data_IF_946632526792
#
_entry.id   IF_946632526792
#
_cell.length_a   1.000
_cell.length_b   1.000
_cell.length_c   1.000
_cell.angle_alpha   90.00
_cell.angle_beta   90.00
_cell.angle_gamma   90.00
#
_symmetry.space_group_name_H-M   'P 1'
#
loop_
_entity.id
_entity.type
_entity.pdbx_description
1 polymer ?
#
# COMPACT_ATOMS: atom_id res chain seq x y z
N UNK A 1 13.24 26.33 9.65
CA UNK A 1 12.38 27.70 9.88
C UNK A 1 11.23 26.97 9.02
N UNK A 2 11.51 27.21 7.44
CA UNK A 2 10.55 26.29 6.44
C UNK A 2 9.82 25.24 6.58
N UNK A 3 10.67 24.00 7.42
CA UNK A 3 10.60 22.93 6.95
C UNK A 3 9.68 22.83 8.50
N UNK A 4 10.41 23.21 9.30
CA UNK A 4 9.31 23.33 10.52
C UNK A 4 7.68 24.05 10.72
N UNK A 5 7.69 24.90 9.57
CA UNK A 5 6.62 25.53 9.74
C UNK A 5 5.43 24.32 8.72
N UNK A 6 6.05 23.98 7.57
CA UNK A 6 5.28 22.97 6.98
C UNK A 6 4.74 21.49 7.74
N UNK A 7 5.64 21.40 8.96
CA UNK A 7 5.14 20.27 9.82
C UNK A 7 4.50 21.32 10.72
N UNK A 8 4.66 22.05 11.76
CA UNK A 8 3.43 22.59 12.09
C UNK A 8 2.07 22.77 11.44
N UNK A 9 1.76 23.26 10.19
CA UNK A 9 0.73 22.94 9.60
C UNK A 9 0.24 21.77 9.17
N UNK A 10 1.12 21.57 8.85
CA UNK A 10 0.68 19.66 9.10
C UNK A 10 -0.26 19.02 10.03
N UNK A 11 0.62 18.98 11.40
CA UNK A 11 -0.12 19.03 12.48
C UNK A 11 -1.44 19.75 12.62
N UNK A 12 -1.52 21.12 12.65
CA UNK A 12 -2.87 21.62 12.88
C UNK A 12 -3.57 21.16 11.74
N UNK A 13 -3.32 20.85 10.57
CA UNK A 13 -4.09 20.58 9.52
C UNK A 13 -4.85 18.82 10.10
N UNK A 14 -4.13 18.01 10.76
CA UNK A 14 -4.67 16.66 10.68
C UNK A 14 -5.36 16.74 11.72
N UNK A 15 -5.22 17.96 13.06
CA UNK A 15 -6.13 18.36 14.00
C UNK A 15 -7.67 18.95 13.64
N UNK A 16 -7.89 19.41 12.99
CA UNK A 16 -9.03 20.19 12.42
C UNK A 16 -9.49 18.68 11.36
N UNK A 17 -8.79 17.86 10.70
CA UNK A 17 -9.35 16.61 9.99
C UNK A 17 -10.21 15.99 11.32
N UNK A 18 -9.75 15.87 12.53
CA UNK A 18 -9.99 15.27 13.86
C UNK A 18 -9.02 14.11 14.14
N UNK A 19 -7.81 14.09 13.62
CA UNK A 19 -6.72 12.89 14.05
C UNK A 19 -6.43 13.82 15.33
N UNK A 20 -6.14 12.43 16.59
CA UNK A 20 -5.84 12.46 18.12
C UNK A 20 -4.04 12.15 17.41
N UNK A 21 -3.53 13.54 17.69
CA UNK A 21 -1.56 13.68 17.33
C UNK A 21 -1.12 14.30 18.41
N UNK A 22 -2.09 14.21 19.48
CA UNK A 22 -1.77 15.23 20.74
C UNK A 22 0.12 14.20 21.01
N UNK A 23 0.17 12.99 21.46
CA UNK A 23 0.72 12.16 21.79
C UNK A 23 2.06 12.16 20.97
N UNK A 24 2.24 12.58 19.71
CA UNK A 24 3.56 12.59 18.55
C UNK A 24 3.39 13.61 17.86
N UNK A 25 4.60 13.78 17.41
CA UNK A 25 4.83 15.09 16.32
C UNK A 25 5.87 14.56 15.26
N UNK A 26 5.69 15.53 14.07
CA UNK A 26 7.04 15.47 13.15
C UNK A 26 7.64 15.99 13.12
N UNK A 27 9.48 15.42 13.12
CA UNK A 27 10.77 16.35 13.05
C UNK A 27 11.26 15.46 11.95
N UNK A 28 12.44 16.08 11.92
CA UNK A 28 13.69 15.30 10.74
C UNK A 28 14.19 14.19 11.95
N UNK A 29 14.35 13.64 11.36
CA UNK A 29 14.74 12.19 12.24
C UNK A 29 16.04 11.63 11.02
N UNK A 30 17.31 11.27 12.05
CA UNK A 30 18.54 11.20 12.06
C UNK A 30 18.57 9.82 10.59
N UNK A 31 18.69 9.55 9.26
CA UNK A 31 19.35 9.05 8.33
C UNK A 31 17.74 8.16 7.55
N UNK A 32 16.77 8.94 8.05
CA UNK A 32 15.00 8.38 7.67
C UNK A 32 14.19 9.83 7.20
N UNK A 33 15.04 10.59 7.07
CA UNK A 33 14.54 12.16 6.55
C UNK A 33 13.20 12.26 7.28
N UNK A 34 11.80 13.10 7.37
CA UNK A 34 10.78 13.50 8.19
C UNK A 34 10.19 12.10 8.71
N UNK A 35 10.25 11.54 10.18
CA UNK A 35 9.44 10.73 10.64
C UNK A 35 8.75 11.54 12.01
N UNK A 36 7.63 10.76 12.90
CA UNK A 36 7.26 10.82 13.71
C UNK A 36 7.94 10.31 14.90
N UNK A 37 8.11 11.53 16.02
CA UNK A 37 8.23 11.34 17.20
C UNK A 37 7.39 11.62 18.38
N UNK A 38 7.64 10.89 19.31
CA UNK A 38 7.33 11.12 20.73
C UNK A 38 7.02 12.02 21.17
N UNK A 39 5.81 12.96 21.78
CA UNK A 39 5.54 14.27 22.72
C UNK A 39 5.70 13.97 24.30
N UNK A 40 5.90 14.92 25.42
CA UNK A 40 5.75 14.54 26.44
C UNK A 40 4.27 13.75 26.37
N UNK A 41 3.39 14.45 25.82
CA UNK A 41 1.89 13.56 26.31
C UNK A 41 1.99 11.97 25.99
N UNK A 42 2.56 11.44 25.52
CA UNK A 42 2.91 10.12 25.35
C UNK A 42 3.16 9.39 26.56
N UNK A 43 4.04 9.83 27.07
CA UNK A 43 4.50 9.14 28.67
C UNK A 43 3.47 8.95 29.44
N UNK A 44 2.06 9.57 29.76
CA UNK A 44 0.82 9.78 30.69
C UNK A 44 -0.07 8.35 29.76
N UNK A 45 0.31 8.61 28.56
CA UNK A 45 -0.60 7.00 27.78
C UNK A 45 0.26 5.84 27.92
N UNK A 46 1.06 5.79 28.25
CA UNK A 46 1.87 4.80 28.46
C UNK A 46 1.74 4.19 29.49
N UNK A 47 1.86 5.33 30.26
CA UNK A 47 1.70 5.08 32.15
C UNK A 47 0.53 4.35 32.50
N UNK A 48 0.99 2.61 33.02
CA UNK A 48 0.01 2.26 34.13
C UNK A 48 -0.64 2.70 34.91
N UNK A 49 -1.96 3.39 35.09
CA UNK A 49 -2.82 3.56 36.39
C UNK A 49 -2.56 2.46 37.46
N UNK A 50 -3.19 2.59 38.60
CA UNK A 50 -3.30 1.98 39.79
C UNK A 50 -4.09 0.69 38.76
N UNK A 51 -5.17 1.11 38.19
CA UNK A 51 -6.43 0.75 37.78
C UNK A 51 -5.80 -0.81 37.05
N UNK A 52 -5.12 -0.53 35.99
CA UNK A 52 -4.21 -1.09 34.96
C UNK A 52 -3.74 -2.49 35.78
N UNK A 53 -2.82 -1.87 37.23
CA UNK A 53 -2.39 -3.23 37.49
C UNK A 53 -3.51 -3.79 38.55
N UNK A 54 -4.42 -3.24 39.52
CA UNK A 54 -5.74 -4.21 39.46
C UNK A 54 -5.98 -5.00 38.57
N UNK A 55 -6.07 -4.57 37.30
CA UNK A 55 -6.49 -5.18 36.08
C UNK A 55 -5.85 -7.12 35.71
N UNK A 56 -4.33 -6.22 35.46
CA UNK A 56 -3.05 -7.30 35.46
C UNK A 56 -3.27 -7.91 36.63
N UNK A 57 -3.73 -7.76 37.80
CA UNK A 57 -3.65 -8.71 39.13
C UNK A 57 -5.22 -9.72 38.95
N UNK A 58 -6.09 -9.23 38.29
CA UNK A 58 -7.20 -9.76 38.08
C UNK A 58 -7.17 -11.04 37.08
N UNK A 59 -6.04 -10.78 36.38
CA UNK A 59 -5.67 -12.08 35.49
C UNK A 59 -6.20 -11.36 33.83
N UNK A 60 -6.35 -9.88 33.80
CA UNK A 60 -6.41 -9.02 32.15
C UNK A 60 -4.86 -8.69 32.03
N UNK A 61 -5.51 -9.06 30.50
CA UNK A 61 -3.62 -8.31 29.60
C UNK A 61 -3.44 -7.33 29.82
N UNK A 62 -2.51 -6.99 29.72
CA UNK A 62 -1.73 -5.64 29.34
C UNK A 62 -2.03 -5.18 28.52
N UNK A 63 -2.55 -3.75 28.56
CA UNK A 63 -3.36 -3.02 27.17
C UNK A 63 -2.31 -2.09 27.15
N UNK A 64 -2.24 -2.06 25.88
CA UNK A 64 -1.77 -1.30 24.47
C UNK A 64 -1.90 0.35 24.97
N UNK A 65 -0.66 1.15 24.04
CA UNK A 65 -1.59 2.79 24.48
C UNK A 65 -1.33 2.99 22.93
N UNK A 66 -2.49 3.83 22.71
CA UNK A 66 -3.15 4.63 21.33
C UNK A 66 -1.78 6.20 21.42
N UNK A 67 -1.50 6.28 20.81
CA UNK A 67 0.19 7.18 20.67
C UNK A 67 -0.96 8.41 19.65
N UNK A 68 -1.54 7.56 18.27
CA UNK A 68 -2.35 8.37 17.47
C UNK A 68 -3.30 8.09 17.30
N UNK A 69 -4.48 8.85 16.53
CA UNK A 69 -5.52 7.76 16.10
C UNK A 69 -6.10 9.26 14.53
N UNK A 70 -6.16 8.27 13.55
CA UNK A 70 -6.21 9.10 12.05
C UNK A 70 -7.80 8.60 11.91
N UNK A 71 -8.84 9.53 11.64
CA UNK A 71 -9.75 9.28 10.77
C UNK A 71 -9.66 8.57 9.21
N UNK A 72 -10.51 7.51 8.93
CA UNK A 72 -10.33 6.64 7.57
C UNK A 72 -11.06 7.70 6.88
N UNK A 73 -11.96 8.54 7.14
CA UNK A 73 -12.27 9.53 6.10
C UNK A 73 -11.60 10.45 5.51
N UNK A 74 -10.35 10.64 6.05
CA UNK A 74 -8.93 11.74 5.91
C UNK A 74 -8.33 10.65 4.66
N UNK A 75 -8.48 9.36 4.63
CA UNK A 75 -7.49 8.62 3.83
C UNK A 75 -7.44 9.01 2.39
N UNK A 76 -6.59 8.28 1.61
CA UNK A 76 -6.48 8.28 0.37
C UNK A 76 -7.18 7.12 0.10
N UNK A 77 -8.05 6.99 -0.19
CA UNK A 77 -8.79 5.86 -0.85
C UNK A 77 -9.19 5.88 -2.00
N UNK A 78 -9.59 4.74 -2.91
CA UNK A 78 -10.95 4.84 -3.77
C UNK A 78 -12.07 5.46 -3.28
N UNK A 79 -12.51 5.07 -2.61
CA UNK A 79 -13.46 5.62 -1.89
C UNK A 79 -13.93 7.21 -1.71
N UNK A 80 -12.90 7.70 -0.64
CA UNK A 80 -12.48 9.35 -0.77
C UNK A 80 -12.55 9.96 -2.21
N UNK A 81 -11.89 9.34 -2.77
CA UNK A 81 -11.71 10.04 -4.41
C UNK A 81 -13.07 10.30 -4.83
N UNK A 82 -13.62 9.04 -4.98
CA UNK A 82 -15.46 8.82 -5.56
C UNK A 82 -16.23 9.77 -4.66
N UNK A 83 -16.04 10.15 -3.58
CA UNK A 83 -16.56 11.10 -2.63
C UNK A 83 -16.38 12.67 -2.58
N UNK A 84 -15.09 12.72 -3.34
CA UNK A 84 -15.04 14.30 -3.84
C UNK A 84 -16.16 14.92 -4.40
N UNK A 85 -16.00 16.90 -3.66
CA UNK A 85 -17.33 17.07 -4.36
C UNK A 85 -16.75 17.35 -6.00
N UNK A 86 -17.98 18.16 -6.46
CA UNK A 86 -18.13 18.50 -7.59
C UNK A 86 -18.01 17.43 -8.76
N UNK A 87 -17.97 17.36 -10.00
CA UNK A 87 -17.60 16.79 -11.18
C UNK A 87 -16.56 15.89 -10.71
N UNK A 88 -15.52 15.92 -9.98
CA UNK A 88 -14.67 15.42 -9.91
C UNK A 88 -14.83 13.93 -9.29
N UNK A 89 -15.37 13.43 -8.28
CA UNK A 89 -15.84 12.36 -7.33
C UNK A 89 -16.37 11.27 -8.54
N UNK A 90 -17.51 11.94 -9.02
CA UNK A 90 -18.61 10.93 -10.23
C UNK A 90 -17.01 10.59 -11.77
N UNK A 91 -16.27 11.39 -11.74
CA UNK A 91 -15.39 11.03 -12.99
C UNK A 91 -14.13 9.51 -12.42
N UNK A 92 -13.50 9.86 -11.15
CA UNK A 92 -13.03 8.94 -10.10
C UNK A 92 -13.47 7.70 -10.20
N UNK A 93 -15.09 7.56 -9.47
CA UNK A 93 -15.96 6.79 -9.38
C UNK A 93 -16.17 6.20 -11.11
N UNK A 94 -16.48 6.65 -12.36
CA UNK A 94 -16.47 6.17 -13.19
C UNK A 94 -15.40 5.54 -13.95
N UNK A 95 -13.72 5.99 -13.39
CA UNK A 95 -12.71 5.10 -14.03
C UNK A 95 -12.63 4.01 -13.05
N UNK A 96 -13.22 3.99 -12.08
CA UNK A 96 -13.02 2.63 -11.58
C UNK A 96 -14.23 1.45 -12.02
N UNK A 97 -15.22 2.21 -12.30
CA UNK A 97 -16.26 0.88 -12.42
C UNK A 97 -16.54 0.52 -13.71
N UNK A 98 -15.78 1.77 -14.93
CA UNK A 98 -15.42 1.07 -16.30
C UNK A 98 -14.48 -0.01 -16.26
N UNK A 99 -13.51 -0.08 -15.73
CA UNK A 99 -12.46 -0.55 -15.40
C UNK A 99 -11.30 0.17 -16.17
N UNK A 100 -11.34 1.59 -16.35
CA UNK A 100 -10.70 2.20 -16.86
C UNK A 100 -8.92 2.19 -16.24
N UNK A 101 -8.70 2.31 -15.02
CA UNK A 101 -7.66 2.28 -13.96
C UNK A 101 -8.35 1.29 -12.47
N UNK A 102 -6.92 0.23 -12.24
CA UNK A 102 -7.25 -0.02 -10.54
C UNK A 102 -7.13 0.76 -9.71
N UNK A 103 -7.38 0.03 -8.67
CA UNK A 103 -7.55 1.70 -7.66
C UNK A 103 -5.96 1.85 -7.22
N UNK A 104 -5.05 1.08 -7.57
CA UNK A 104 -3.79 1.71 -6.98
C UNK A 104 -3.34 3.02 -8.01
N UNK A 105 -3.71 2.67 -9.30
CA UNK A 105 -3.64 3.48 -10.23
C UNK A 105 -4.43 4.84 -10.53
N UNK A 106 -5.70 4.67 -9.73
CA UNK A 106 -6.56 5.44 -9.40
C UNK A 106 -5.66 6.68 -8.37
N UNK A 107 -5.62 6.44 -7.48
CA UNK A 107 -4.81 6.88 -6.40
C UNK A 107 -3.55 7.74 -6.92
N UNK A 108 -2.98 6.89 -7.56
CA UNK A 108 -1.57 7.65 -8.23
C UNK A 108 -2.11 9.06 -9.50
N UNK A 109 -3.34 9.11 -9.78
CA UNK A 109 -3.95 10.05 -10.33
C UNK A 109 -4.12 11.03 -9.59
N UNK A 110 -5.20 10.66 -8.45
CA UNK A 110 -5.31 11.59 -7.47
C UNK A 110 -4.47 11.99 -6.82
N UNK A 111 -3.04 11.13 -6.50
CA UNK A 111 -1.97 12.11 -5.85
C UNK A 111 -1.26 13.67 -7.47
N UNK A 112 -1.26 13.32 -8.37
CA UNK A 112 -0.72 14.18 -9.53
C UNK A 112 -1.90 15.54 -9.62
N UNK A 113 -3.44 14.94 -9.74
CA UNK A 113 -4.57 15.60 -9.58
C UNK A 113 -4.34 16.91 -8.26
N UNK A 114 -3.92 16.25 -7.18
CA UNK A 114 -4.38 17.38 -6.14
C UNK A 114 -2.88 17.31 -5.75
N UNK A 115 -2.03 17.38 -6.12
CA UNK A 115 -0.41 17.93 -5.92
C UNK A 115 -0.53 19.14 -6.89
N UNK A 116 -1.12 19.13 -8.19
CA UNK A 116 -1.32 20.05 -9.01
C UNK A 116 -2.22 21.53 -8.80
N UNK A 117 -3.09 20.88 -8.14
CA UNK A 117 -4.30 21.96 -7.42
C UNK A 117 -3.29 22.94 -6.75
N UNK A 118 -2.26 22.64 -5.87
CA UNK A 118 -1.39 23.11 -5.08
C UNK A 118 -2.59 23.91 -3.68
N UNK A 119 -2.28 24.64 -3.14
CA UNK A 119 -3.25 25.51 -1.95
C UNK A 119 -4.90 25.45 -2.82
N UNK A 120 -5.19 24.80 -3.49
CA UNK A 120 -6.57 24.44 -3.86
C UNK A 120 -7.16 22.64 -3.44
N UNK A 121 -6.23 22.31 -3.01
CA UNK A 121 -6.79 20.83 -2.52
C UNK A 121 -6.41 21.07 -1.02
N UNK A 122 -7.88 19.96 -0.93
CA UNK A 122 -7.97 19.67 0.46
C UNK A 122 -7.20 18.86 1.06
N UNK A 123 -6.34 18.14 0.92
CA UNK A 123 -4.95 17.81 1.73
C UNK A 123 -3.69 18.48 1.42
N UNK A 124 -3.72 20.17 0.92
CA UNK A 124 -2.52 21.26 0.52
C UNK A 124 -0.99 20.76 1.31
N UNK A 125 -1.98 20.76 2.84
CA UNK A 125 -0.51 20.79 3.96
C UNK A 125 -0.17 19.94 4.29
N UNK A 126 -0.87 17.91 3.47
CA UNK A 126 -0.23 16.97 4.01
C UNK A 126 1.04 16.71 2.64
N UNK A 127 0.28 17.23 1.46
CA UNK A 127 1.15 17.23 0.06
C UNK A 127 2.52 17.89 0.38
N UNK A 128 2.86 18.99 0.74
CA UNK A 128 3.63 19.95 0.88
C UNK A 128 4.61 19.70 2.13
N UNK A 129 4.05 18.64 2.69
CA UNK A 129 4.63 17.70 3.91
C UNK A 129 5.74 16.54 3.13
N UNK A 130 5.21 16.38 2.13
CA UNK A 130 5.86 14.89 1.40
C UNK A 130 7.07 15.32 0.80
N UNK A 131 7.66 14.17 0.73
CA UNK A 131 9.09 14.69 -0.29
C UNK A 131 8.96 14.75 -1.66
N UNK A 132 9.79 15.33 -2.29
CA UNK A 132 9.99 15.83 -3.26
C UNK A 132 10.16 14.27 -4.47
N UNK A 133 11.11 14.09 -3.83
CA UNK A 133 11.96 12.55 -4.54
C UNK A 133 12.13 11.37 -2.89
N UNK A 134 11.72 10.09 -3.23
CA UNK A 134 11.85 8.98 -2.33
C UNK A 134 13.05 8.61 -2.50
N UNK A 135 14.29 8.96 -3.45
CA UNK A 135 15.14 8.48 -3.41
C UNK A 135 15.02 6.80 -4.05
N UNK A 136 14.19 6.40 -4.67
CA UNK A 136 13.68 5.04 -5.85
C UNK A 136 14.93 5.35 -6.79
N UNK A 137 15.50 4.18 -7.48
CA UNK A 137 15.77 4.09 -8.44
C UNK A 137 15.37 4.36 -9.77
N UNK A 138 14.00 4.39 -9.99
CA UNK A 138 13.17 5.28 -10.76
C UNK A 138 13.61 6.54 -11.06
N UNK A 139 14.12 7.40 -10.43
CA UNK A 139 14.76 8.49 -10.51
C UNK A 139 16.29 8.82 -10.43
N UNK A 140 16.99 7.97 -10.66
CA UNK A 140 18.09 7.95 -10.57
C UNK A 140 19.01 8.03 -12.34
N UNK A 141 19.57 9.45 -12.12
CA UNK A 141 20.98 9.60 -13.60
C UNK A 141 20.91 8.16 -14.11
N UNK A 142 21.19 7.83 -15.38
CA UNK A 142 21.81 6.69 -16.04
C UNK A 142 23.28 6.55 -15.40
N UNK A 143 24.07 7.58 -14.95
CA UNK A 143 25.10 7.15 -14.20
C UNK A 143 24.77 6.42 -12.64
N UNK A 144 23.58 6.77 -11.87
CA UNK A 144 23.72 6.22 -11.28
C UNK A 144 23.19 5.07 -10.92
N UNK A 145 21.85 4.48 -12.45
CA UNK A 145 21.18 3.55 -12.43
C UNK A 145 22.73 2.24 -13.02
N UNK A 146 23.47 2.94 -13.56
CA UNK A 146 24.31 2.03 -14.46
C UNK A 146 25.69 1.22 -12.90
N UNK A 147 25.66 1.90 -12.20
CA UNK A 147 25.78 1.35 -10.62
C UNK A 147 25.29 0.38 -10.31
N UNK A 148 24.36 -0.25 -10.75
CA UNK A 148 23.80 -1.17 -10.19
C UNK A 148 23.23 -2.40 -11.62
N UNK A 149 24.37 -2.28 -12.52
CA UNK A 149 24.53 -3.28 -13.62
C UNK A 149 24.91 -4.61 -12.88
N UNK A 150 24.49 -5.53 -13.68
CA UNK A 150 24.58 -7.31 -13.43
C UNK A 150 23.23 -7.28 -11.73
N UNK A 151 22.81 -6.60 -11.37
CA UNK A 151 21.50 -6.91 -10.69
C UNK A 151 20.25 -7.27 -10.90
N UNK A 152 19.49 -7.58 -10.66
CA UNK A 152 18.00 -7.78 -10.14
C UNK A 152 17.12 -6.43 -10.63
N UNK A 153 18.07 -5.79 -9.66
CA UNK A 153 17.48 -4.18 -9.38
C UNK A 153 17.67 -3.54 -10.73
N UNK A 154 18.62 -3.38 -11.09
CA UNK A 154 18.87 -2.61 -12.27
C UNK A 154 17.83 -2.89 -13.40
N UNK A 155 17.76 -4.22 -14.02
CA UNK A 155 16.66 -4.95 -14.76
C UNK A 155 15.47 -4.24 -14.40
N UNK A 156 14.45 -4.60 -13.02
CA UNK A 156 13.24 -4.33 -12.88
C UNK A 156 13.07 -2.85 -12.83
N UNK A 157 13.69 -1.76 -12.40
CA UNK A 157 14.06 -0.48 -12.59
C UNK A 157 13.55 0.18 -14.26
N UNK A 158 14.38 -0.71 -14.96
CA UNK A 158 14.58 -0.46 -16.49
C UNK A 158 13.23 -0.65 -16.90
N UNK A 159 12.37 -2.02 -16.67
CA UNK A 159 10.94 -2.61 -17.12
C UNK A 159 9.94 -1.82 -16.30
N UNK A 160 10.48 -1.35 -14.98
CA UNK A 160 9.10 -0.72 -14.18
C UNK A 160 9.33 0.99 -15.14
N UNK A 161 10.28 1.28 -15.39
CA UNK A 161 10.23 2.74 -16.09
C UNK A 161 9.68 2.94 -16.93
N UNK A 162 10.08 1.43 -18.31
CA UNK A 162 8.90 1.15 -19.31
C UNK A 162 7.91 1.50 -19.18
N UNK A 163 7.40 0.52 -18.67
CA UNK A 163 5.73 0.31 -18.02
C UNK A 163 5.18 1.54 -17.66
N UNK A 164 6.02 2.21 -16.75
CA UNK A 164 5.38 3.46 -16.66
C UNK A 164 5.17 4.48 -17.38
N UNK A 165 5.83 4.80 -18.42
CA UNK A 165 5.80 5.33 -19.78
C UNK A 165 4.44 5.03 -20.78
N UNK A 166 4.70 3.94 -20.58
CA UNK A 166 3.07 2.88 -21.19
C UNK A 166 2.14 2.84 -20.85
N UNK A 167 1.90 3.21 -18.99
CA UNK A 167 0.46 3.72 -18.51
C UNK A 167 0.09 4.99 -18.10
N UNK A 168 0.88 5.72 -18.25
CA UNK A 168 1.53 7.40 -18.98
C UNK A 168 0.67 7.93 -19.97
N UNK A 169 1.19 7.65 -20.92
CA UNK A 169 0.84 7.75 -21.95
C UNK A 169 -1.04 7.51 -22.44
N UNK A 170 -1.18 6.41 -21.85
CA UNK A 170 -2.52 5.50 -21.94
C UNK A 170 -3.03 6.61 -20.79
N UNK A 171 -3.17 7.46 -19.19
CA UNK A 171 -3.88 7.97 -18.38
C UNK A 171 -3.81 9.31 -18.73
N UNK A 172 -2.61 10.18 -19.31
CA UNK A 172 -2.60 10.82 -19.41
C UNK A 172 -3.58 11.90 -19.85
N UNK A 173 -4.62 11.46 -21.11
CA UNK A 173 -5.87 12.25 -20.94
C UNK A 173 -6.88 12.43 -20.08
N UNK A 174 -6.90 11.13 -19.26
CA UNK A 174 -7.60 10.96 -18.19
C UNK A 174 -7.39 11.85 -16.66
N UNK A 175 -6.03 11.61 -16.95
CA UNK A 175 -5.25 13.03 -15.68
C UNK A 175 -5.86 14.19 -16.24
N UNK A 176 -5.70 14.65 -17.05
CA UNK A 176 -5.87 15.63 -17.91
C UNK A 176 -7.41 16.21 -17.45
N UNK A 177 -8.31 15.67 -17.77
CA UNK A 177 -9.93 15.42 -17.52
C UNK A 177 -10.28 15.97 -15.97
N UNK A 178 -9.33 14.77 -15.30
CA UNK A 178 -9.86 14.88 -13.96
C UNK A 178 -9.11 16.50 -13.41
N UNK A 179 -7.99 17.03 -13.83
CA UNK A 179 -7.87 18.28 -13.47
C UNK A 179 -9.03 18.93 -13.71
N UNK A 180 -9.35 19.24 -15.18
CA UNK A 180 -10.23 19.77 -15.32
C UNK A 180 -11.54 20.48 -14.81
N UNK A 181 -12.07 18.90 -14.41
CA UNK A 181 -13.24 18.70 -13.46
C UNK A 181 -13.10 19.01 -12.01
N UNK A 182 -11.83 19.58 -11.84
CA UNK A 182 -11.32 19.59 -10.05
C UNK A 182 -10.88 21.43 -10.21
N UNK A 183 -11.11 22.00 -11.27
CA UNK A 183 -11.35 23.48 -11.22
C UNK A 183 -9.35 23.96 -11.64
N UNK A 184 -8.50 22.98 -12.39
CA UNK A 184 -6.97 23.08 -12.19
C UNK A 184 -6.57 23.15 -13.95
N UNK A 185 -7.50 23.31 -14.63
CA UNK A 185 -7.42 22.87 -15.96
C UNK A 185 -6.37 23.24 -16.55
N UNK A 186 -5.82 24.55 -16.63
CA UNK A 186 -4.63 25.56 -17.14
C UNK A 186 -3.57 24.82 -16.51
N UNK A 187 -3.21 23.70 -15.47
CA UNK A 187 -2.16 22.42 -15.17
C UNK A 187 -1.84 21.16 -16.39
N UNK A 188 -1.01 21.27 -16.52
CA UNK A 188 -0.37 20.18 -17.19
C UNK A 188 0.41 19.02 -16.68
N UNK A 189 -0.47 17.92 -16.41
CA UNK A 189 0.07 17.00 -16.02
C UNK A 189 1.53 16.68 -16.92
N UNK A 190 3.10 16.05 -16.11
CA UNK A 190 3.72 15.91 -16.76
C UNK A 190 4.40 14.15 -16.10
N UNK A 191 5.01 13.16 -17.08
CA UNK A 191 5.31 11.93 -16.57
C UNK A 191 5.96 11.79 -15.34
N UNK A 192 7.07 13.02 -15.27
CA UNK A 192 7.59 13.30 -13.97
C UNK A 192 6.57 13.18 -12.53
N UNK A 193 5.61 13.97 -12.49
CA UNK A 193 4.72 13.99 -11.59
C UNK A 193 3.99 12.26 -11.60
N UNK A 194 3.63 11.75 -12.80
CA UNK A 194 3.37 10.11 -12.19
C UNK A 194 4.27 9.61 -11.72
N UNK A 195 5.40 9.39 -12.04
CA UNK A 195 6.65 8.76 -11.62
C UNK A 195 7.07 9.01 -10.02
N UNK A 196 6.65 10.60 -9.99
CA UNK A 196 6.38 10.87 -8.09
C UNK A 196 5.62 10.25 -7.37
N UNK A 197 4.22 10.55 -8.13
CA UNK A 197 3.11 9.63 -7.62
C UNK A 197 2.70 8.22 -7.08
N UNK A 198 3.49 7.49 -8.23
CA UNK A 198 3.66 6.21 -8.13
C UNK A 198 4.77 6.15 -6.50
N UNK A 199 6.15 7.05 -6.58
CA UNK A 199 7.42 6.33 -5.61
C UNK A 199 6.26 6.78 -4.24
N UNK A 200 5.27 7.79 -4.09
CA UNK A 200 4.88 8.03 -3.13
C UNK A 200 3.59 7.16 -2.70
N UNK A 201 2.86 6.54 -3.49
CA UNK A 201 1.91 5.59 -3.54
C UNK A 201 2.69 4.27 -3.11
N UNK A 202 3.70 3.74 -3.99
CA UNK A 202 4.40 2.32 -2.84
C UNK A 202 5.24 3.00 -1.99
N UNK A 203 5.89 3.75 -1.77
CA UNK A 203 6.38 4.16 0.25
C UNK A 203 5.37 4.22 1.08
N UNK A 204 4.04 4.82 0.94
CA UNK A 204 3.38 5.17 1.81
C UNK A 204 1.94 4.19 2.08
N UNK A 205 1.17 3.59 0.46
CA UNK A 205 0.14 3.23 0.83
C UNK A 205 0.15 1.82 1.65
N UNK A 206 -0.85 2.02 2.27
CA UNK A 206 -1.11 0.56 3.46
C UNK A 206 -2.72 0.05 2.90
N UNK A 207 -2.36 -1.55 3.27
CA UNK A 207 -3.45 -2.47 3.02
C UNK A 207 -4.66 -2.52 4.40
N UNK A 208 -5.99 -2.27 4.17
CA UNK A 208 -6.65 -2.15 5.29
C UNK A 208 -8.36 -2.78 4.60
N UNK A 209 -7.93 -3.95 5.88
CA UNK A 209 -9.93 -4.19 6.14
C UNK A 209 -10.77 -2.62 5.60
N UNK A 210 -11.66 -2.71 4.44
CA UNK A 210 -12.69 -2.40 4.50
C UNK A 210 -13.95 -2.70 4.42
N UNK A 211 -15.45 -2.57 5.64
CA UNK A 211 -16.47 -3.06 5.11
C UNK A 211 -17.40 -3.10 4.28
N UNK A 212 -17.90 -3.72 3.40
CA UNK A 212 -18.20 -3.40 2.14
C UNK A 212 -19.60 -4.51 2.24
N UNK A 213 -20.49 -4.18 1.21
CA UNK A 213 -22.44 -5.00 1.57
C UNK A 213 -22.13 -5.89 -0.18
N UNK A 214 -21.62 -7.33 0.09
CA UNK A 214 -21.44 -7.86 -0.87
C UNK A 214 -23.00 -8.84 -1.32
N UNK A 215 -23.96 -8.63 -2.05
CA UNK A 215 -25.07 -8.85 -2.66
C UNK A 215 -25.88 -8.66 -0.98
N UNK A 216 -25.90 -7.51 -0.62
CA UNK A 216 -26.82 -6.89 0.64
C UNK A 216 -25.78 -7.23 1.80
N UNK A 217 -25.16 -8.41 1.98
CA UNK A 217 -24.81 -9.22 3.22
C UNK A 217 -23.14 -8.13 3.49
N UNK A 218 -23.25 -8.30 4.90
CA UNK A 218 -21.58 -7.21 5.01
C UNK A 218 -20.62 -8.57 4.54
N UNK A 219 -19.58 -7.49 4.38
CA UNK A 219 -18.28 -8.75 4.05
C UNK A 219 -16.78 -7.89 4.03
N UNK A 220 -15.78 -8.16 4.39
CA UNK A 220 -14.28 -7.16 4.42
C UNK A 220 -14.13 -7.56 3.03
N UNK A 221 -13.29 -6.12 2.64
CA UNK A 221 -12.49 -6.06 1.05
C UNK A 221 -11.07 -5.44 1.69
N UNK A 222 -9.90 -5.92 1.22
CA UNK A 222 -8.76 -5.24 1.64
C UNK A 222 -9.31 -4.10 0.64
N UNK A 223 -8.73 -2.89 1.03
CA UNK A 223 -8.62 -1.39 0.57
C UNK A 223 -7.44 -1.19 0.65
N UNK A 224 -7.04 -0.11 -0.22
CA UNK A 224 -5.48 -0.23 -0.75
C UNK A 224 -5.77 1.95 -0.31
N UNK A 225 -4.78 2.47 0.91
CA UNK A 225 -4.65 3.42 1.09
C UNK A 225 -3.70 4.38 1.11
N UNK A 226 -3.06 5.67 1.14
CA UNK A 226 -2.92 6.36 2.69
C UNK A 226 -3.32 7.47 2.94
N UNK A 227 -2.51 6.85 4.70
CA UNK A 227 -3.14 7.26 5.96
C UNK A 227 -2.65 8.68 6.19
N UNK A 228 -2.67 9.93 6.07
CA UNK A 228 -1.92 11.29 6.36
C UNK A 228 -1.45 11.20 6.97
N UNK A 229 -0.41 11.41 7.74
CA UNK A 229 -0.11 11.51 9.04
C UNK A 229 0.84 10.14 10.11
N UNK A 230 -0.30 8.89 9.51
CA UNK A 230 0.35 7.65 9.79
C UNK A 230 1.54 7.56 8.87
N UNK A 231 1.88 8.06 7.67
CA UNK A 231 2.47 7.47 6.50
C UNK A 231 3.87 8.04 7.08
N UNK A 232 3.91 8.87 7.92
CA UNK A 232 5.51 9.86 7.84
C UNK A 232 5.86 8.24 9.54
N UNK A 233 5.30 7.60 9.32
CA UNK A 233 6.17 6.82 10.69
C UNK A 233 7.00 6.02 9.75
N UNK A 234 8.63 6.37 10.41
CA UNK A 234 9.83 5.35 9.77
C UNK A 234 9.63 3.72 10.07
N UNK A 235 10.45 2.93 9.24
CA UNK A 235 10.36 1.63 9.72
C UNK A 235 11.61 1.16 10.25
N UNK A 236 10.93 0.35 11.37
CA UNK A 236 12.38 -0.96 12.09
C UNK A 236 11.19 -2.08 12.67
N UNK A 237 12.13 -2.94 12.33
CA UNK A 237 11.62 -4.11 12.64
C UNK A 237 11.24 -4.96 13.60
N UNK A 238 12.12 -4.09 14.70
CA UNK A 238 12.35 -4.22 16.38
C UNK A 238 11.19 -3.49 17.17
N UNK A 239 10.45 -2.41 15.95
CA UNK A 239 9.50 -1.65 16.43
C UNK A 239 8.27 -2.44 17.76
N UNK A 240 8.17 -1.49 19.12
CA UNK A 240 7.07 -2.37 20.11
C UNK A 240 5.48 -1.44 19.16
N UNK A 241 6.02 -0.41 18.56
CA UNK A 241 4.64 0.36 18.23
C UNK A 241 4.53 -0.28 16.63
N UNK A 242 2.87 -0.88 16.69
CA UNK A 242 2.17 -0.98 15.29
C UNK A 242 1.25 -0.12 15.02
N UNK A 243 0.28 -0.40 13.74
CA UNK A 243 -0.98 0.32 13.45
C UNK A 243 -1.92 -0.64 13.42
N UNK A 244 -3.24 -0.17 13.97
CA UNK A 244 -4.08 -1.04 14.09
C UNK A 244 -5.98 -0.18 13.46
N UNK A 245 -6.42 -1.28 13.25
CA UNK A 245 -7.92 -0.21 12.67
C UNK A 245 -9.05 -0.50 14.07
N UNK A 246 -9.58 0.85 14.21
CA UNK A 246 -10.53 0.62 15.42
C UNK A 246 -11.95 1.52 14.80
N UNK A 247 -12.76 0.62 15.76
CA UNK A 247 -14.14 0.57 14.52
C UNK A 247 -14.16 -0.08 13.12
N UNK A 248 -15.56 -0.61 13.26
CA UNK A 248 -15.81 -1.73 11.98
C UNK A 248 -16.02 -3.25 12.30
N UNK A 249 -16.92 -3.62 11.18
CA UNK A 249 -18.00 -4.93 11.64
C UNK A 249 -18.11 -5.54 12.78
N UNK A 250 -17.44 -5.43 13.55
CA UNK A 250 -17.72 -6.33 14.88
C UNK A 250 -18.69 -5.86 15.97
N UNK A 251 -19.17 -4.44 15.79
CA UNK A 251 -20.39 -3.92 16.54
C UNK A 251 -21.71 -3.11 15.52
N UNK A 252 -22.22 -4.25 15.32
CA UNK A 252 -23.59 -3.45 14.56
C UNK A 252 -24.31 -2.38 15.66
N UNK A 253 -23.35 -1.70 16.73
CA UNK A 253 -24.52 -0.72 17.56
C UNK A 253 -23.33 0.49 17.79
N UNK A 254 -22.47 0.37 16.92
CA UNK A 254 -21.74 1.96 17.37
C UNK A 254 -21.44 2.68 16.03
N UNK A 255 -22.07 3.75 16.55
CA UNK A 255 -22.07 4.94 15.53
C UNK A 255 -20.66 5.34 15.31
N UNK A 256 -19.77 5.01 16.17
CA UNK A 256 -18.26 5.71 16.55
C UNK A 256 -17.80 5.50 15.06
N UNK A 257 -16.95 6.53 14.49
CA UNK A 257 -15.99 6.83 13.56
C UNK A 257 -15.09 5.64 13.20
N UNK A 258 -14.55 5.45 12.18
CA UNK A 258 -13.69 4.00 11.88
C UNK A 258 -12.57 4.83 12.01
N UNK A 259 -11.30 4.74 12.74
CA UNK A 259 -10.00 5.18 12.76
C UNK A 259 -8.96 4.42 12.85
N UNK A 260 -7.49 5.06 12.32
CA UNK A 260 -6.48 4.49 12.37
C UNK A 260 -5.50 4.71 13.44
N UNK A 261 -5.17 3.32 14.09
CA UNK A 261 -4.69 3.98 15.66
C UNK A 261 -3.13 3.76 15.14
N UNK A 262 -2.32 4.46 15.88
CA UNK A 262 -0.88 3.99 16.19
C UNK A 262 -0.86 3.74 17.55
N UNK A 263 -0.31 2.24 17.82
CA UNK A 263 -0.35 1.89 19.43
C UNK A 263 0.97 1.70 19.31
N UNK A 264 1.37 1.72 20.71
CA UNK A 264 2.77 0.96 21.30
C UNK A 264 2.39 -0.24 22.48
N UNK A 265 2.60 -1.68 22.23
CA UNK A 265 2.93 -2.41 23.02
C UNK A 265 3.12 -1.92 24.14
N UNK A 266 1.88 -3.21 25.23
CA UNK A 266 1.94 -2.85 26.72
C UNK A 266 3.75 -3.35 27.64
N UNK A 267 3.92 -1.63 27.82
CA UNK A 267 5.02 -2.29 28.78
C UNK A 267 6.13 -0.83 27.87
N UNK A 268 5.55 -0.83 26.53
CA UNK A 268 6.89 -0.23 26.00
C UNK A 268 6.98 1.11 26.81
N UNK A 269 7.97 2.09 26.42
CA UNK A 269 8.38 3.68 26.85
C UNK A 269 9.54 3.79 25.53
N UNK A 270 8.55 5.14 25.76
CA UNK A 270 9.17 6.14 24.65
C UNK A 270 9.13 7.58 25.01
N UNK A 271 10.34 8.01 25.36
CA UNK A 271 10.97 9.03 25.53
C UNK A 271 10.04 10.39 24.89
N UNK A 272 10.20 11.33 25.35
CA UNK A 272 9.95 12.70 24.35
C UNK A 272 11.28 12.97 23.66
N UNK A 273 10.66 13.18 22.12
CA UNK A 273 11.71 13.50 20.94
C UNK A 273 12.34 12.08 20.02
N UNK A 274 11.85 11.11 20.67
CA UNK A 274 12.07 9.87 20.31
C UNK A 274 10.88 9.25 19.11
N UNK A 275 12.10 8.67 18.27
CA UNK A 275 11.13 8.44 16.63
C UNK A 275 10.91 7.48 17.49
N UNK A 276 9.22 7.63 17.18
CA UNK A 276 8.19 6.44 16.71
C UNK A 276 8.30 5.45 15.20
N UNK A 277 8.53 4.53 15.22
CA UNK A 277 8.81 3.67 14.27
C UNK A 277 8.08 2.27 13.83
N UNK A 278 7.00 2.13 13.03
CA UNK A 278 7.03 0.55 12.91
C UNK A 278 7.40 -0.51 11.83
N UNK A 279 6.93 -1.68 11.95
CA UNK A 279 7.97 -2.68 10.73
C UNK A 279 6.85 -2.27 9.29
N UNK A 280 7.36 -2.11 8.73
CA UNK A 280 6.85 -2.60 7.23
C UNK A 280 6.60 -4.11 6.72
N UNK A 281 7.29 -5.00 7.65
CA UNK A 281 7.15 -6.25 7.36
C UNK A 281 8.56 -6.73 6.69
N UNK A 282 8.61 -7.81 6.96
CA UNK A 282 10.17 -8.02 6.35
C UNK A 282 10.63 -8.27 5.20
N UNK A 283 11.23 -7.01 4.61
CA UNK A 283 11.43 -6.66 3.12
C UNK A 283 13.38 -6.65 2.91
N UNK A 284 13.75 -7.55 2.28
CA UNK A 284 15.06 -7.48 1.42
C UNK A 284 15.46 -5.43 0.70
N UNK A 285 16.50 -5.62 0.56
CA UNK A 285 17.31 -4.14 0.48
C UNK A 285 16.35 -4.19 -1.02
N UNK A 286 17.02 -5.48 -1.27
CA UNK A 286 15.69 -4.96 -2.79
C UNK A 286 14.84 -4.23 -3.10
N UNK A 287 13.81 -4.70 -2.15
CA UNK A 287 12.54 -4.33 -1.95
C UNK A 287 12.36 -3.17 -1.80
N UNK A 288 12.96 -2.59 -0.57
CA UNK A 288 12.96 -1.66 0.36
C UNK A 288 14.14 -0.16 -0.55
N UNK A 289 15.03 -0.57 -1.34
CA UNK A 289 15.31 0.41 -2.59
C UNK A 289 14.53 0.90 -2.90
N UNK A 290 14.16 0.01 -4.12
CA UNK A 290 13.02 0.17 -5.13
C UNK A 290 11.31 0.84 -4.63
N UNK A 291 11.51 0.12 -3.72
CA UNK A 291 9.97 0.87 -3.31
C UNK A 291 9.76 2.11 -2.49
N UNK A 292 10.82 1.95 -1.38
CA UNK A 292 10.89 2.95 0.06
C UNK A 292 12.32 3.68 -0.66
N UNK A 293 12.98 3.58 -1.46
CA UNK A 293 14.37 4.22 -1.67
C UNK A 293 15.35 4.60 -0.50
N UNK A 294 15.39 3.20 0.55
CA UNK A 294 16.72 3.45 1.03
C UNK A 294 16.64 1.82 1.21
N UNK A 295 17.59 1.46 2.23
CA UNK A 295 18.48 0.46 2.39
C UNK A 295 18.91 0.19 3.64
N UNK A 296 19.03 -1.02 4.69
CA UNK A 296 19.40 -0.87 6.29
C UNK A 296 20.22 -1.84 6.24
N UNK A 297 21.56 -1.20 7.07
CA UNK A 297 22.67 -2.24 7.13
C UNK A 297 22.70 -2.05 8.58
N UNK A 298 22.99 -3.25 9.45
CA UNK A 298 22.58 -4.78 8.30
C UNK A 298 20.76 -4.98 7.98
N UNK A 299 19.99 -5.41 7.36
CA UNK A 299 19.09 -5.93 7.45
C UNK A 299 19.48 -7.57 7.77
N UNK A 300 18.35 -7.87 8.92
CA UNK A 300 18.08 -9.44 8.89
C UNK A 300 17.13 -10.17 8.16
N UNK A 301 16.34 -9.31 7.60
CA UNK A 301 15.93 -9.88 5.96
C UNK A 301 16.35 -9.78 4.63
N UNK A 302 17.12 -9.38 4.74
CA UNK A 302 18.39 -9.02 3.13
C UNK A 302 18.40 -10.35 2.59
N UNK A 303 17.86 -10.51 1.40
CA UNK A 303 17.64 -11.98 0.50
C UNK A 303 18.31 -11.39 -0.65
N UNK A 304 19.43 -12.24 -1.75
CA UNK A 304 19.74 -12.14 -2.82
C UNK A 304 18.94 -13.51 -3.47
N UNK A 305 17.84 -12.30 -4.68
CA UNK A 305 16.96 -13.65 -5.97
C UNK A 305 18.44 -14.31 -6.84
N UNK A 306 18.22 -15.22 -6.56
CA UNK A 306 19.10 -15.89 -7.84
C UNK A 306 18.27 -16.66 -8.57
N UNK A 307 18.38 -16.18 -9.93
CA UNK A 307 17.60 -16.85 -11.17
C UNK A 307 17.83 -17.79 -11.44
N UNK A 308 17.48 -18.91 -10.92
CA UNK A 308 17.96 -20.49 -11.65
C UNK A 308 17.27 -21.09 -13.09
N UNK A 309 17.14 -20.40 -14.00
CA UNK A 309 16.63 -20.49 -15.24
C UNK A 309 16.04 -22.53 -15.36
N UNK A 310 14.92 -23.06 -15.67
CA UNK A 310 15.08 -24.09 -16.33
C UNK A 310 14.70 -24.20 -17.78
N UNK A 311 15.16 -24.89 -18.79
CA UNK A 311 14.97 -25.33 -20.00
C UNK A 311 13.63 -25.58 -20.12
N UNK A 312 12.78 -25.71 -21.56
CA UNK A 312 11.59 -26.22 -21.79
C UNK A 312 11.66 -27.60 -21.20
N UNK A 313 10.28 -28.13 -20.56
CA UNK A 313 10.11 -29.85 -19.89
C UNK A 313 10.86 -30.85 -21.30
N UNK A 314 10.55 -30.29 -22.73
CA UNK A 314 10.86 -31.31 -23.55
C UNK A 314 12.60 -31.48 -23.67
N UNK A 315 12.95 -30.40 -22.85
CA UNK A 315 14.90 -30.35 -23.10
C UNK A 315 15.35 -31.02 -21.98
N UNK A 316 14.67 -31.52 -20.81
CA UNK A 316 14.79 -32.24 -19.37
C UNK A 316 15.59 -33.54 -20.07
N UNK A 317 16.56 -33.80 -19.30
CA UNK A 317 17.53 -35.34 -19.65
C UNK A 317 16.68 -35.86 -17.96
N UNK A 318 17.19 -37.06 -18.03
CA UNK A 318 16.63 -38.03 -17.14
C UNK A 318 17.02 -37.27 -15.44
N UNK A 319 17.94 -36.64 -15.27
CA UNK A 319 18.72 -35.87 -13.95
C UNK A 319 18.16 -34.95 -13.67
N UNK A 320 17.87 -34.07 -14.67
CA UNK A 320 17.30 -32.77 -14.47
C UNK A 320 15.96 -32.88 -14.01
N UNK A 321 14.70 -34.09 -14.63
CA UNK A 321 13.74 -34.38 -14.55
C UNK A 321 13.57 -34.85 -12.81
N UNK A 322 14.78 -35.54 -12.36
CA UNK A 322 14.42 -36.25 -10.77
C UNK A 322 15.19 -35.11 -10.14
N UNK A 323 15.79 -34.07 -10.43
CA UNK A 323 16.06 -33.23 -9.27
C UNK A 323 15.01 -31.81 -9.44
N UNK A 324 14.05 -31.75 -10.24
CA UNK A 324 13.00 -31.41 -10.42
C UNK A 324 11.93 -31.82 -9.85
N UNK A 325 11.75 -32.67 -9.70
CA UNK A 325 11.21 -33.92 -8.72
C UNK A 325 11.13 -33.92 -7.44
N UNK A 326 12.28 -34.10 -7.08
CA UNK A 326 12.81 -34.07 -5.75
C UNK A 326 12.21 -32.55 -5.33
N UNK A 327 12.69 -31.47 -6.06
CA UNK A 327 12.52 -30.08 -5.71
C UNK A 327 10.69 -29.93 -5.03
N UNK A 328 10.25 -30.51 -5.86
CA UNK A 328 9.08 -30.72 -5.64
C UNK A 328 8.47 -31.61 -4.38
N UNK A 329 8.80 -32.50 -4.32
CA UNK A 329 8.37 -33.41 -3.23
C UNK A 329 9.06 -32.59 -1.73
N UNK A 330 10.09 -31.39 -1.59
CA UNK A 330 10.49 -30.43 -0.48
C UNK A 330 9.86 -29.01 -0.69
N UNK A 331 8.38 -29.40 -1.79
CA UNK A 331 7.80 -28.04 -1.44
C UNK A 331 8.61 -27.10 -2.23
N UNK A 332 9.76 -26.86 -2.71
CA UNK A 332 10.66 -25.99 -3.68
C UNK A 332 10.11 -26.06 -4.93
N UNK A 333 9.42 -26.31 -5.05
CA UNK A 333 8.65 -26.12 -6.78
C UNK A 333 9.21 -24.96 -7.93
N UNK A 334 10.11 -25.14 -8.75
CA UNK A 334 10.51 -24.00 -9.22
C UNK A 334 9.37 -23.16 -9.73
N UNK A 335 9.58 -21.77 -9.52
CA UNK A 335 8.80 -20.63 -10.27
C UNK A 335 9.18 -20.24 -11.71
N UNK A 336 8.15 -20.81 -12.46
CA UNK A 336 8.40 -20.28 -14.22
C UNK A 336 7.88 -19.02 -13.79
N UNK A 337 8.68 -18.12 -14.52
CA UNK A 337 8.38 -16.93 -15.05
C UNK A 337 8.27 -16.77 -16.55
N UNK A 338 6.90 -16.75 -17.31
CA UNK A 338 6.82 -16.51 -18.52
C UNK A 338 6.91 -15.14 -18.91
N UNK A 339 7.48 -14.80 -19.97
CA UNK A 339 8.14 -13.28 -20.85
C UNK A 339 6.49 -13.02 -21.26
N UNK A 340 5.91 -11.96 -21.13
CA UNK A 340 5.04 -11.26 -21.24
C UNK A 340 4.79 -11.30 -22.79
N UNK A 341 5.91 -11.35 -23.88
CA UNK A 341 5.73 -11.88 -25.34
C UNK A 341 5.24 -13.15 -25.42
N UNK A 342 5.27 -14.32 -24.56
CA UNK A 342 5.06 -15.34 -24.58
C UNK A 342 3.43 -15.71 -24.58
N UNK A 343 2.72 -14.25 -23.81
CA UNK A 343 1.32 -14.37 -23.79
C UNK A 343 0.58 -14.21 -24.52
N UNK A 344 -0.74 -14.14 -24.48
CA UNK A 344 -1.78 -13.75 -25.91
C UNK A 344 -2.26 -12.41 -25.45
N UNK A 345 -2.14 -11.43 -26.47
CA UNK A 345 -2.95 -9.96 -26.34
C UNK A 345 -4.51 -10.15 -25.18
N UNK A 346 -4.31 -9.42 -24.34
CA UNK A 346 -5.47 -9.76 -23.61
C UNK A 346 -7.06 -9.58 -24.22
N UNK A 347 -6.82 -8.91 -25.31
CA UNK A 347 -8.43 -8.79 -26.13
C UNK A 347 -8.63 -10.35 -26.42
N UNK A 348 -8.03 -11.26 -26.77
CA UNK A 348 -8.32 -12.59 -26.64
C UNK A 348 -8.81 -13.06 -26.00
N UNK A 349 -9.43 -12.87 -24.83
CA UNK A 349 -10.18 -13.62 -23.48
C UNK A 349 -11.55 -13.19 -23.55
N UNK A 350 -11.63 -11.79 -23.87
CA UNK A 350 -12.84 -11.13 -23.81
C UNK A 350 -13.86 -11.75 -25.00
N UNK A 351 -13.77 -12.47 -26.34
CA UNK A 351 -14.17 -13.07 -27.34
C UNK A 351 -14.43 -14.78 -26.76
N UNK A 352 -14.26 -14.99 -25.74
CA UNK A 352 -14.86 -16.27 -25.71
C UNK A 352 -15.64 -16.17 -24.67
N UNK A 353 -16.62 -15.84 -24.26
CA UNK A 353 -17.75 -15.76 -23.71
C UNK A 353 -18.81 -16.06 -24.39
N UNK A 354 -18.92 -17.79 -24.75
CA UNK A 354 -20.04 -18.48 -25.62
C UNK A 354 -21.72 -18.02 -24.88
N UNK A 355 -22.48 -18.10 -26.16
CA UNK A 355 -23.91 -17.74 -25.86
C UNK A 355 -24.41 -19.11 -24.63
N UNK A 356 -25.23 -18.09 -23.79
CA UNK A 356 -26.07 -18.81 -22.93
C UNK A 356 -26.86 -19.98 -23.68
N UNK A 357 -26.73 -20.56 -23.16
CA UNK A 357 -28.41 -21.56 -23.94
C UNK A 357 -29.54 -21.01 -23.15
N UNK A 358 -30.72 -20.94 -23.63
CA UNK A 358 -31.85 -20.67 -23.04
C UNK A 358 -32.33 -22.05 -21.92
N UNK A 359 -33.14 -21.14 -20.76
CA UNK A 359 -33.78 -21.73 -20.04
C UNK A 359 -34.23 -23.52 -19.61
N UNK A 360 -33.88 -24.05 -18.44
CA UNK A 360 -34.45 -25.48 -18.35
C UNK A 360 -33.95 -26.26 -16.85
N UNK A 361 -35.43 -26.08 -16.31
CA UNK A 361 -35.33 -26.54 -14.78
C UNK A 361 -34.58 -28.10 -14.65
N UNK A 362 -33.93 -28.46 -13.58
CA UNK A 362 -34.01 -29.69 -12.32
C UNK A 362 -32.49 -29.94 -12.31
N UNK A 363 -32.61 -29.92 -10.87
CA UNK A 363 -31.76 -31.30 -10.19
C UNK A 363 -30.28 -31.09 -9.66
N UNK A 364 -30.09 -30.58 -8.53
CA UNK A 364 -29.43 -31.02 -7.44
C UNK A 364 -28.11 -31.95 -7.58
N UNK A 365 -26.86 -31.29 -6.87
CA UNK A 365 -25.64 -32.31 -6.19
C UNK A 365 -24.38 -32.61 -7.13
N UNK A 366 -24.12 -32.39 -8.36
CA UNK A 366 -22.87 -32.61 -8.54
C UNK A 366 -22.30 -31.26 -9.23
N UNK A 367 -22.73 -30.02 -9.51
CA UNK A 367 -22.22 -28.79 -10.14
C UNK A 367 -21.11 -27.91 -9.06
N UNK A 368 -21.11 -28.07 -7.93
CA UNK A 368 -20.67 -27.35 -6.57
C UNK A 368 -19.02 -27.70 -7.20
N UNK A 369 -18.79 -28.54 -7.66
CA UNK A 369 -17.07 -28.84 -7.38
C UNK A 369 -16.49 -28.48 -8.72
N UNK A 370 -17.19 -28.59 -9.90
CA UNK A 370 -16.16 -28.40 -11.05
C UNK A 370 -16.18 -26.70 -11.23
N UNK A 371 -17.23 -26.00 -10.37
CA UNK A 371 -16.96 -24.43 -10.15
C UNK A 371 -15.84 -23.80 -9.72
N UNK A 372 -15.49 -24.46 -9.12
CA UNK A 372 -14.44 -24.19 -7.61
C UNK A 372 -12.88 -24.40 -8.58
N UNK A 373 -12.48 -24.59 -9.54
CA UNK A 373 -11.49 -25.02 -10.94
C UNK A 373 -11.32 -23.82 -11.63
N UNK A 374 -12.02 -23.09 -12.22
CA UNK A 374 -12.15 -22.55 -13.17
C UNK A 374 -12.44 -20.82 -13.48
N UNK A 375 -12.13 -20.37 -12.20
CA UNK A 375 -11.94 -18.62 -12.17
C UNK A 375 -10.28 -18.50 -12.06
N UNK A 376 -9.33 -18.94 -12.06
CA UNK A 376 -8.54 -18.91 -11.59
C UNK A 376 -7.34 -18.59 -12.91
N UNK A 377 -7.58 -18.02 -13.96
CA UNK A 377 -6.53 -17.56 -15.06
C UNK A 377 -6.69 -16.19 -15.22
N UNK A 378 -6.47 -15.51 -14.58
CA UNK A 378 -6.36 -14.05 -14.53
C UNK A 378 -4.62 -13.86 -15.24
N UNK A 379 -4.02 -14.07 -16.31
CA UNK A 379 -2.54 -13.65 -16.13
C UNK A 379 -1.69 -12.25 -15.68
N UNK A 380 -1.63 -12.05 -14.42
CA UNK A 380 -0.98 -11.38 -13.88
C UNK A 380 0.23 -11.37 -14.33
N UNK A 381 1.07 -10.21 -14.66
CA UNK A 381 2.29 -9.85 -15.25
C UNK A 381 2.62 -9.64 -13.66
N UNK A 382 3.19 -11.03 -13.13
CA UNK A 382 4.59 -10.84 -12.33
C UNK A 382 5.83 -10.23 -12.72
N UNK A 383 5.94 -9.41 -12.29
CA UNK A 383 7.83 -8.51 -12.49
C UNK A 383 7.96 -9.32 -10.46
N UNK A 384 8.80 -10.55 -10.82
CA UNK A 384 9.50 -10.73 -9.89
C UNK A 384 10.32 -10.63 -8.45
N UNK A 385 9.28 -9.09 -8.37
CA UNK A 385 9.68 -8.43 -6.89
C UNK A 385 8.10 -9.00 -6.70
N UNK A 386 7.89 -9.69 -5.67
CA UNK A 386 6.34 -10.42 -4.57
C UNK A 386 6.03 -9.27 -4.43
N UNK A 387 5.36 -7.88 -4.65
CA UNK A 387 4.60 -6.70 -4.32
C UNK A 387 3.46 -7.48 -4.00
N UNK A 388 3.27 -8.36 -3.32
CA UNK A 388 2.49 -8.52 -2.23
C UNK A 388 2.81 -8.17 -1.04
N UNK A 389 2.25 -6.67 -0.59
CA UNK A 389 2.19 -6.08 0.67
C UNK A 389 1.09 -7.18 1.15
N UNK A 390 1.89 -8.01 2.15
CA UNK A 390 1.23 -9.10 2.94
C UNK A 390 0.99 -10.95 2.55
N UNK A 391 1.74 -11.44 3.52
CA UNK A 391 1.23 -12.96 3.47
C UNK A 391 1.56 -12.93 5.40
N UNK A 392 2.08 -11.86 5.78
CA UNK A 392 2.60 -12.40 7.36
C UNK A 392 2.80 -11.51 8.43
N UNK A 393 1.57 -10.56 8.46
CA UNK A 393 1.30 -9.96 9.68
C UNK A 393 -0.02 -10.41 10.29
N UNK A 394 -1.01 -10.79 11.17
CA UNK A 394 -2.44 -11.16 11.79
C UNK A 394 -2.74 -9.44 12.28
N UNK A 395 -3.23 -9.40 11.33
CA UNK A 395 -3.97 -8.10 11.85
C UNK A 395 -5.42 -8.76 12.64
N UNK A 396 -4.91 -8.60 14.20
CA UNK A 396 -5.77 -8.46 15.37
C UNK A 396 -7.05 -7.47 15.16
N UNK A 397 -8.13 -7.99 15.29
CA UNK A 397 -9.25 -7.27 15.39
C UNK A 397 -9.21 -7.31 16.96
N UNK A 398 -9.49 -6.14 17.69
CA UNK A 398 -9.62 -6.39 19.23
C UNK A 398 -10.68 -5.27 19.15
N UNK A 399 -12.30 -5.69 19.88
CA UNK A 399 -13.25 -5.35 20.32
C UNK A 399 -13.34 -4.22 21.34
#
# INVERSE_FOLDING_TARGET
>A
MERERVLAELRGWLQRQGADVVAIDFAPCQGAGVGVVATEAAMPRMRRGWSAWLWSWAGGGAQDAVLAAFPLSTALTGSTAAALPGGAGAKYAALLELGGCDERTLLMLLLVVERLRGEASPWAPWLAALPACVGSPLTYSDVQLSQLAGTSLHRATRLLRQRLREDWARLEPQCQELLAASGAAEHKPAFADFVWAHSIFWSRAQAFPAPVLHGGRPSVRAEEGIVPGLDFCNHDQASPVRWTIWGGAGNAASEAPVDVRLVARAGAALAPGQQVTFSYGDKGNEELLLLYGFTLEPNPADALMVACPLPPPAEWDALLATRVALLRRRNLAPQLFLPAAALPPQAAYARQRSPQPASGRKNSSSQAMQRRRLSAVQPQLHLAINCQKWSGAACEWRC
#
